data_IF_728448013807
#
_entry.id   IF_728448013807
#
_cell.length_a   1.000
_cell.length_b   1.000
_cell.length_c   1.000
_cell.angle_alpha   90.00
_cell.angle_beta   90.00
_cell.angle_gamma   90.00
#
_symmetry.space_group_name_H-M   'P 1'
#
loop_
_entity.id
_entity.type
_entity.pdbx_description
1 polymer ?
#
# COMPACT_ATOMS: atom_id res chain seq x y z
N UNK A 1 4.51 -32.82 -27.84
CA UNK A 1 2.81 -32.13 -28.30
C UNK A 1 2.84 -32.34 -29.42
N UNK A 2 1.45 -32.50 -30.02
CA UNK A 2 0.91 -32.39 -31.26
C UNK A 2 0.63 -31.47 -32.11
N UNK A 3 1.56 -30.46 -33.47
CA UNK A 3 1.13 -29.20 -33.92
C UNK A 3 -0.63 -29.47 -34.39
N UNK A 4 -1.37 -30.17 -34.13
CA UNK A 4 -3.11 -30.36 -34.26
C UNK A 4 -3.73 -29.72 -32.88
N UNK A 5 -2.76 -30.19 -31.55
CA UNK A 5 -3.62 -29.30 -30.65
C UNK A 5 -3.64 -28.01 -30.32
N UNK A 6 -2.18 -27.71 -30.43
CA UNK A 6 -2.08 -26.44 -30.46
C UNK A 6 -2.49 -25.24 -31.43
N UNK A 7 -3.46 -25.80 -32.97
CA UNK A 7 -3.93 -25.57 -33.88
C UNK A 7 -5.39 -25.60 -33.48
N UNK A 8 -5.87 -26.69 -33.18
CA UNK A 8 -6.92 -26.34 -32.22
C UNK A 8 -7.56 -25.74 -31.04
N UNK A 9 -6.77 -25.39 -30.63
CA UNK A 9 -6.52 -24.65 -29.11
C UNK A 9 -6.97 -22.78 -29.63
N UNK A 10 -5.68 -22.95 -30.94
CA UNK A 10 -5.62 -21.61 -31.73
C UNK A 10 -6.96 -20.70 -32.31
N UNK A 11 -8.02 -22.06 -32.63
CA UNK A 11 -9.04 -21.95 -33.35
C UNK A 11 -10.27 -21.44 -32.61
N UNK A 12 -10.18 -22.26 -31.15
CA UNK A 12 -11.12 -21.95 -30.18
C UNK A 12 -10.84 -20.88 -29.43
N UNK A 13 -9.63 -19.91 -29.29
CA UNK A 13 -9.80 -18.69 -28.73
C UNK A 13 -9.79 -17.70 -29.31
N UNK A 14 -9.76 -17.98 -31.14
CA UNK A 14 -10.44 -16.79 -32.20
C UNK A 14 -11.71 -16.68 -32.07
N UNK A 15 -12.28 -17.80 -31.92
CA UNK A 15 -13.72 -17.90 -32.07
C UNK A 15 -15.19 -17.17 -30.55
N UNK A 16 -14.08 -17.08 -29.51
CA UNK A 16 -14.66 -16.66 -28.21
C UNK A 16 -14.75 -15.13 -28.75
N UNK A 17 -16.13 -14.35 -27.98
CA UNK A 17 -16.76 -13.02 -28.05
C UNK A 17 -15.65 -12.61 -26.77
N UNK A 18 -15.22 -11.34 -27.04
CA UNK A 18 -14.22 -10.61 -26.88
C UNK A 18 -14.24 -10.46 -25.03
N UNK A 19 -15.39 -10.83 -24.56
CA UNK A 19 -15.65 -10.79 -22.98
C UNK A 19 -15.07 -11.39 -22.44
N UNK A 20 -14.40 -12.50 -22.80
CA UNK A 20 -13.98 -13.91 -21.96
C UNK A 20 -12.85 -14.02 -22.14
N UNK A 21 -11.64 -12.59 -22.94
CA UNK A 21 -10.40 -13.12 -23.13
C UNK A 21 -9.71 -12.81 -21.73
N UNK A 22 -9.66 -11.95 -21.00
CA UNK A 22 -9.39 -11.43 -20.02
C UNK A 22 -9.23 -11.83 -18.61
N UNK A 23 -9.78 -13.31 -18.72
CA UNK A 23 -9.18 -13.84 -17.37
C UNK A 23 -8.45 -14.99 -17.79
N UNK A 24 -8.04 -15.64 -19.04
CA UNK A 24 -7.19 -16.78 -19.23
C UNK A 24 -5.75 -16.40 -19.75
N UNK A 25 -5.69 -14.87 -20.37
CA UNK A 25 -4.33 -14.72 -20.53
C UNK A 25 -3.18 -14.51 -19.75
N UNK A 26 -3.83 -14.00 -18.74
CA UNK A 26 -3.32 -13.67 -17.35
C UNK A 26 -2.14 -14.28 -16.50
N UNK A 27 -1.55 -15.37 -17.57
CA UNK A 27 -0.39 -16.36 -16.83
C UNK A 27 0.34 -16.63 -18.23
N UNK A 28 0.58 -15.76 -18.65
CA UNK A 28 2.01 -15.86 -19.75
C UNK A 28 2.48 -14.68 -20.29
N UNK A 29 3.15 -14.31 -19.76
CA UNK A 29 4.69 -12.98 -20.09
C UNK A 29 4.40 -11.92 -19.63
N UNK A 30 5.31 -11.52 -18.96
CA UNK A 30 5.48 -10.22 -17.57
C UNK A 30 6.09 -8.35 -18.88
N UNK A 31 5.05 -8.09 -18.75
CA UNK A 31 5.17 -6.55 -19.22
C UNK A 31 4.14 -5.83 -19.80
N UNK A 32 3.85 -4.46 -18.56
CA UNK A 32 3.37 -3.76 -19.48
C UNK A 32 1.70 -4.30 -18.91
N UNK A 33 1.18 -3.83 -17.83
CA UNK A 33 0.41 -2.98 -17.12
C UNK A 33 0.69 -2.31 -15.98
N UNK A 34 0.52 -1.18 -16.42
CA UNK A 34 0.95 0.01 -15.65
C UNK A 34 0.07 0.04 -14.29
N UNK A 35 -0.17 -0.65 -13.25
CA UNK A 35 -0.66 -0.18 -12.00
C UNK A 35 0.20 0.43 -11.58
N UNK A 36 -0.77 1.61 -10.96
CA UNK A 36 -0.31 2.73 -9.96
C UNK A 36 0.57 1.89 -8.73
N UNK A 37 2.01 1.14 -9.13
CA UNK A 37 2.32 0.51 -7.89
C UNK A 37 2.68 1.83 -7.23
N UNK A 38 1.79 2.29 -5.93
CA UNK A 38 2.50 3.55 -5.46
C UNK A 38 2.62 2.92 -4.08
N UNK A 39 2.85 1.77 -4.00
CA UNK A 39 3.65 1.31 -2.42
C UNK A 39 4.54 -0.02 -2.49
N UNK A 40 5.43 0.19 -3.58
CA UNK A 40 6.62 -0.45 -3.66
C UNK A 40 7.95 0.02 -3.48
N UNK A 41 8.15 1.52 -2.80
CA UNK A 41 9.18 1.76 -2.91
C UNK A 41 9.64 1.48 -1.56
N UNK A 42 9.11 1.25 -0.69
CA UNK A 42 9.16 0.22 0.80
C UNK A 42 9.78 -0.95 1.12
N UNK A 43 11.03 -1.59 0.48
CA UNK A 43 11.74 -2.50 1.34
C UNK A 43 13.34 -2.46 1.56
N UNK A 44 13.66 -1.35 1.15
CA UNK A 44 15.59 -1.04 1.00
C UNK A 44 15.72 0.06 1.22
N UNK A 45 15.48 1.31 1.84
CA UNK A 45 15.81 2.29 2.32
C UNK A 45 16.23 1.93 3.59
N UNK A 46 17.66 2.59 3.96
CA UNK A 46 17.85 2.51 5.06
C UNK A 46 16.85 3.50 5.98
N UNK A 47 17.05 3.10 7.37
CA UNK A 47 15.58 3.99 8.51
C UNK A 47 16.97 5.14 8.77
N UNK A 48 16.27 6.04 8.75
CA UNK A 48 16.92 7.94 8.66
C UNK A 48 16.19 7.94 9.97
N UNK A 49 17.41 8.37 10.70
CA UNK A 49 16.77 9.10 12.36
C UNK A 49 16.21 10.51 11.91
N UNK A 50 15.08 10.76 12.41
CA UNK A 50 14.09 12.24 12.13
C UNK A 50 14.12 12.52 13.53
N UNK A 51 14.01 14.01 13.91
CA UNK A 51 14.31 14.61 15.01
C UNK A 51 12.71 15.67 15.25
N UNK A 52 11.86 15.28 15.54
CA UNK A 52 10.65 15.81 15.90
C UNK A 52 10.67 16.57 17.46
N UNK A 53 9.85 17.63 17.12
CA UNK A 53 9.51 18.34 18.09
C UNK A 53 8.20 18.03 18.84
N UNK A 54 7.99 17.54 19.80
CA UNK A 54 6.80 17.00 20.51
C UNK A 54 6.57 17.66 21.64
N UNK A 55 4.69 18.40 21.74
CA UNK A 55 4.70 18.68 23.24
C UNK A 55 4.71 17.51 24.61
N UNK A 56 4.76 17.47 25.93
CA UNK A 56 4.56 16.54 26.95
C UNK A 56 3.31 15.76 26.09
N UNK A 57 2.33 16.32 26.56
CA UNK A 57 1.20 15.53 26.08
C UNK A 57 1.51 14.05 25.35
N UNK A 58 1.66 14.32 23.60
CA UNK A 58 1.94 13.85 22.64
C UNK A 58 3.29 12.77 23.09
N UNK A 59 4.29 13.00 23.81
CA UNK A 59 5.54 12.14 24.72
C UNK A 59 4.67 11.36 25.25
N UNK A 60 3.51 11.55 26.43
CA UNK A 60 2.94 10.84 27.27
C UNK A 60 2.07 9.81 26.28
N UNK A 61 1.49 10.21 24.98
CA UNK A 61 0.45 9.46 24.89
C UNK A 61 1.91 8.27 23.61
N UNK A 62 2.57 8.30 23.27
CA UNK A 62 3.50 7.53 22.85
C UNK A 62 4.15 6.61 23.99
N UNK A 63 4.66 7.41 25.00
CA UNK A 63 4.92 5.95 26.20
C UNK A 63 3.89 5.52 26.58
N UNK A 64 2.80 5.60 27.09
CA UNK A 64 1.48 4.55 27.35
C UNK A 64 1.36 3.64 26.09
N UNK A 65 1.30 3.99 25.02
CA UNK A 65 0.89 3.26 24.17
C UNK A 65 2.09 2.06 23.94
N UNK A 66 3.24 2.00 24.07
CA UNK A 66 4.45 1.77 23.84
C UNK A 66 4.38 0.60 25.15
N UNK A 67 3.84 0.99 26.51
CA UNK A 67 4.14 0.31 27.23
C UNK A 67 2.73 -0.36 27.32
N UNK A 68 1.68 -0.40 26.87
CA UNK A 68 0.26 -1.01 26.74
C UNK A 68 0.24 -2.42 25.73
N UNK A 69 1.16 -1.79 24.41
CA UNK A 69 1.37 -2.73 23.00
C UNK A 69 2.34 -3.77 23.24
N UNK A 70 3.76 -3.00 24.39
CA UNK A 70 5.22 -4.02 24.61
C UNK A 70 6.01 -3.40 23.34
N UNK A 71 5.64 -2.51 22.45
CA UNK A 71 6.22 -1.92 21.45
C UNK A 71 7.05 -0.93 21.69
N UNK A 72 8.21 -0.73 20.58
CA UNK A 72 8.80 0.47 20.78
C UNK A 72 8.23 2.03 20.29
N UNK A 73 8.43 3.08 20.89
CA UNK A 73 7.54 4.22 20.64
C UNK A 73 8.00 4.19 18.41
N UNK A 74 9.11 4.14 18.02
CA UNK A 74 8.99 4.23 16.83
C UNK A 74 8.36 3.05 16.32
N UNK A 75 8.18 1.72 16.65
CA UNK A 75 7.01 1.04 16.60
C UNK A 75 5.33 1.50 16.24
N UNK A 76 5.26 2.34 17.33
CA UNK A 76 3.82 2.85 17.55
C UNK A 76 3.57 3.98 16.52
N UNK A 77 4.60 4.48 16.24
CA UNK A 77 4.39 5.97 15.85
C UNK A 77 4.37 5.44 14.10
N UNK A 78 4.75 4.10 13.30
CA UNK A 78 5.06 3.82 12.64
C UNK A 78 3.63 3.47 12.42
N UNK A 79 2.95 2.51 13.32
CA UNK A 79 1.66 2.47 13.26
C UNK A 79 0.33 3.56 12.59
N UNK A 80 0.53 4.45 13.46
CA UNK A 80 0.21 5.42 13.39
C UNK A 80 -0.20 6.09 12.28
N UNK A 81 1.38 6.38 11.40
CA UNK A 81 1.52 6.79 10.36
C UNK A 81 1.15 6.04 9.22
N UNK A 82 1.09 4.70 9.36
CA UNK A 82 0.34 4.00 8.30
C UNK A 82 -1.13 4.10 8.42
N UNK A 83 -1.61 4.70 9.90
CA UNK A 83 -3.64 4.59 9.99
C UNK A 83 -3.47 6.06 9.10
N UNK A 84 -2.96 7.08 9.52
CA UNK A 84 -2.79 8.43 8.88
C UNK A 84 -2.65 8.20 7.19
N UNK A 85 -1.81 7.80 6.76
CA UNK A 85 -1.91 7.75 5.48
C UNK A 85 -3.20 6.21 4.43
N UNK A 86 -3.66 5.28 5.77
CA UNK A 86 -4.72 4.85 5.04
C UNK A 86 -6.03 5.97 4.76
N UNK A 87 -6.29 6.89 5.07
CA UNK A 87 -7.59 7.61 5.67
C UNK A 87 -7.76 8.69 4.22
N UNK A 88 -8.53 8.81 4.09
CA UNK A 88 -8.97 9.82 2.89
C UNK A 88 -8.41 11.09 2.94
N UNK A 89 -8.29 11.89 2.03
CA UNK A 89 -7.47 13.01 1.86
C UNK A 89 -8.37 14.42 2.78
N UNK A 90 -9.94 14.18 2.72
CA UNK A 90 -10.48 14.83 3.41
C UNK A 90 -10.27 15.23 5.23
N UNK A 91 -10.02 13.61 5.66
CA UNK A 91 -10.02 13.51 6.84
C UNK A 91 -8.43 13.76 7.07
N UNK A 92 -7.60 13.57 6.62
CA UNK A 92 -6.64 13.83 6.35
C UNK A 92 -6.33 15.83 6.44
N UNK A 93 -6.85 16.24 5.79
CA UNK A 93 -7.10 17.56 5.75
C UNK A 93 -7.51 18.24 7.24
N UNK A 94 -8.91 18.20 7.37
CA UNK A 94 -9.73 18.09 8.43
C UNK A 94 -8.17 17.99 9.72
N UNK A 95 -7.64 16.76 10.38
CA UNK A 95 -6.52 16.52 11.18
C UNK A 95 -5.61 17.50 11.05
N UNK A 96 -5.12 18.17 9.98
CA UNK A 96 -4.31 18.80 9.85
C UNK A 96 -4.54 20.35 10.10
N UNK A 97 -5.89 20.52 9.51
CA UNK A 97 -6.34 21.79 10.27
C UNK A 97 -6.28 22.12 11.89
N UNK A 98 -7.70 20.94 12.43
CA UNK A 98 -7.39 21.07 13.64
C UNK A 98 -6.21 20.94 14.62
N UNK A 99 -5.25 20.25 14.14
CA UNK A 99 -3.92 20.57 14.84
C UNK A 99 -3.18 21.54 14.85
N UNK A 100 -3.33 21.98 13.58
CA UNK A 100 -2.75 23.97 13.59
C UNK A 100 -3.56 25.03 14.95
N UNK A 101 -4.49 24.59 15.28
CA UNK A 101 -5.73 25.04 16.49
C UNK A 101 -5.04 24.96 17.74
N UNK A 102 -4.29 23.73 18.14
CA UNK A 102 -3.91 23.33 19.28
C UNK A 102 -2.49 24.00 19.50
N UNK A 103 -1.96 24.95 18.79
CA UNK A 103 -0.59 26.09 19.03
C UNK A 103 -0.83 26.97 20.29
#
# INVERSE_FOLDING_TARGET
MDKNVVDALKTLLEALPEEVVTEVTSKLNPSASHIPEENSKQLTAKARLLNFRLTEAYEEILEVEAIRTGQSKTTVLKAALAMYNSQDENIKNHWLLESAKIN
#
